data_IF_492089174788
#
_entry.id   IF_492089174788
#
_cell.length_a   1.000
_cell.length_b   1.000
_cell.length_c   1.000
_cell.angle_alpha   90.00
_cell.angle_beta   90.00
_cell.angle_gamma   90.00
#
_symmetry.space_group_name_H-M   'P 1'
#
loop_
_entity.id
_entity.type
_entity.pdbx_description
1 polymer ?
#
# COMPACT_ATOMS: atom_id res chain seq x y z
N UNK A 1 77.61 179.30 157.95
CA UNK A 1 78.03 178.48 156.62
C UNK A 1 78.43 177.38 156.85
N UNK A 2 77.68 175.94 157.99
CA UNK A 2 77.74 175.03 158.05
C UNK A 2 76.28 174.60 157.66
N UNK A 3 75.08 175.08 157.76
CA UNK A 3 73.96 175.10 157.17
C UNK A 3 73.85 175.06 155.60
N UNK A 4 74.79 175.99 154.70
CA UNK A 4 74.16 175.87 153.42
C UNK A 4 75.29 175.43 152.76
N UNK A 5 76.37 175.10 153.56
CA UNK A 5 77.40 173.58 153.21
C UNK A 5 76.24 172.41 152.83
N UNK A 6 75.33 172.08 154.10
CA UNK A 6 74.73 170.72 154.28
C UNK A 6 73.21 170.93 152.94
N UNK A 7 72.70 172.00 153.07
CA UNK A 7 71.86 172.54 151.94
C UNK A 7 72.34 172.06 150.68
N UNK A 8 73.51 172.51 150.24
CA UNK A 8 74.11 172.46 148.98
C UNK A 8 74.47 170.62 149.14
N UNK A 9 75.03 170.22 149.72
CA UNK A 9 75.08 168.84 149.89
C UNK A 9 73.80 167.81 149.61
N UNK A 10 73.05 167.91 150.19
CA UNK A 10 71.94 167.43 150.40
C UNK A 10 71.42 167.29 149.38
N UNK A 11 71.26 168.49 148.54
CA UNK A 11 70.54 168.95 147.18
C UNK A 11 71.05 168.34 146.12
N UNK A 12 72.69 168.35 145.99
CA UNK A 12 73.39 167.49 145.30
C UNK A 12 73.09 166.04 145.43
N UNK A 13 72.91 165.21 146.53
CA UNK A 13 72.55 163.89 147.02
C UNK A 13 71.55 163.76 145.87
N UNK A 14 70.60 164.62 146.24
CA UNK A 14 69.06 164.45 145.76
C UNK A 14 69.14 164.19 144.54
N UNK A 15 69.96 165.06 143.75
CA UNK A 15 70.21 165.49 142.24
C UNK A 15 70.84 164.39 141.28
N UNK A 16 71.61 163.71 142.47
CA UNK A 16 72.77 162.55 141.91
C UNK A 16 71.57 161.36 142.22
N UNK A 17 71.12 161.29 143.13
CA UNK A 17 70.07 159.94 143.37
C UNK A 17 69.06 160.42 141.85
N UNK A 18 68.11 161.26 141.32
CA UNK A 18 67.61 161.72 140.79
C UNK A 18 67.56 161.43 139.34
N UNK A 19 68.98 161.30 139.24
CA UNK A 19 69.60 161.29 137.50
C UNK A 19 69.77 159.64 137.56
N UNK A 20 70.34 159.04 138.51
CA UNK A 20 70.23 158.04 138.77
C UNK A 20 68.92 156.87 138.53
N UNK A 21 68.10 157.30 139.48
CA UNK A 21 66.71 156.50 138.99
C UNK A 21 66.21 156.72 137.77
N UNK A 22 66.79 158.31 137.30
CA UNK A 22 65.89 158.79 135.59
C UNK A 22 66.63 157.73 134.62
N UNK A 23 68.25 157.43 134.70
CA UNK A 23 69.19 156.89 134.13
C UNK A 23 68.30 155.26 134.21
N UNK A 24 68.57 154.33 135.14
CA UNK A 24 68.08 153.69 135.42
C UNK A 24 66.53 153.28 134.92
N UNK A 25 65.71 153.80 134.69
CA UNK A 25 64.49 154.00 134.49
C UNK A 25 64.77 153.99 132.63
N UNK A 26 65.18 155.04 131.97
CA UNK A 26 65.44 155.18 130.77
C UNK A 26 66.22 153.60 130.39
N UNK A 27 67.50 153.14 130.99
CA UNK A 27 68.18 152.38 130.90
C UNK A 27 66.72 150.90 130.76
N UNK A 28 65.99 150.74 131.67
CA UNK A 28 65.05 149.50 131.91
C UNK A 28 64.31 149.90 130.49
N UNK A 29 63.57 151.01 130.55
CA UNK A 29 62.65 151.09 129.41
C UNK A 29 63.23 150.93 127.82
N UNK A 30 64.45 151.30 127.93
CA UNK A 30 65.22 150.68 126.09
C UNK A 30 65.28 149.50 126.33
N UNK A 31 65.77 148.93 127.34
CA UNK A 31 65.91 147.77 127.90
C UNK A 31 64.42 146.69 127.10
N UNK A 32 63.68 146.91 127.79
CA UNK A 32 62.04 146.66 127.85
C UNK A 32 61.46 146.81 125.85
N UNK A 33 61.82 148.29 125.92
CA UNK A 33 61.28 148.12 124.27
C UNK A 33 62.34 147.49 123.29
N UNK A 34 63.44 147.21 123.35
CA UNK A 34 64.56 146.38 122.69
C UNK A 34 64.26 145.03 122.55
N UNK A 35 63.59 144.36 123.96
CA UNK A 35 63.46 143.47 124.01
C UNK A 35 62.11 143.17 123.07
N UNK A 36 60.83 143.99 123.13
CA UNK A 36 59.85 143.53 122.53
C UNK A 36 59.92 143.92 121.16
N UNK A 37 61.05 144.42 120.77
CA UNK A 37 61.22 144.90 119.30
C UNK A 37 62.00 143.56 118.62
N UNK A 38 62.63 142.84 119.61
CA UNK A 38 63.33 141.74 119.13
C UNK A 38 62.40 140.59 118.89
N UNK A 39 61.03 140.50 120.48
CA UNK A 39 60.20 139.78 120.17
C UNK A 39 59.73 139.90 118.98
N UNK A 40 58.97 141.03 118.20
CA UNK A 40 58.09 141.33 117.19
C UNK A 40 59.23 141.42 115.71
N UNK A 41 60.01 141.22 115.46
CA UNK A 41 60.87 140.99 114.56
C UNK A 41 61.16 139.35 114.58
N UNK A 42 61.51 138.73 115.31
CA UNK A 42 61.17 136.78 115.81
C UNK A 42 60.14 136.03 115.15
N UNK A 43 58.84 136.98 115.87
CA UNK A 43 57.34 136.59 115.25
C UNK A 43 57.75 136.69 114.26
N UNK A 44 57.13 138.22 113.64
CA UNK A 44 57.87 138.49 112.67
C UNK A 44 58.47 137.22 110.96
N UNK A 45 59.53 136.76 111.24
CA UNK A 45 60.61 135.97 111.07
C UNK A 45 60.20 135.02 110.66
N UNK A 46 60.14 134.43 112.04
CA UNK A 46 58.52 133.21 112.39
C UNK A 46 57.26 133.45 111.14
N UNK A 47 56.61 134.34 111.25
CA UNK A 47 55.75 133.80 110.43
C UNK A 47 56.20 134.24 109.12
N UNK A 48 56.87 134.88 108.91
CA UNK A 48 57.44 134.85 107.26
C UNK A 48 57.45 133.81 106.37
N UNK A 49 58.17 132.74 107.61
CA UNK A 49 59.35 131.58 107.04
C UNK A 49 57.77 130.38 107.28
N UNK A 50 57.20 130.52 107.93
CA UNK A 50 55.92 129.54 107.74
C UNK A 50 55.56 129.82 106.96
N UNK A 51 54.71 131.26 106.57
CA UNK A 51 53.93 131.46 105.18
C UNK A 51 54.14 131.30 104.19
N UNK A 52 55.91 131.31 103.89
CA UNK A 52 56.43 131.23 103.37
C UNK A 52 56.89 129.33 102.34
N UNK A 53 57.36 129.17 103.35
CA UNK A 53 57.31 127.38 103.52
C UNK A 53 55.96 126.42 103.18
N UNK A 54 54.88 127.57 103.61
CA UNK A 54 53.49 126.64 103.02
C UNK A 54 52.76 127.31 102.27
N UNK A 55 53.28 128.43 101.06
CA UNK A 55 53.16 128.98 100.22
C UNK A 55 53.91 127.91 99.05
N UNK A 56 55.10 127.59 99.69
CA UNK A 56 56.02 126.73 98.74
C UNK A 56 55.66 125.53 98.12
N UNK A 57 54.96 124.55 99.79
CA UNK A 57 54.63 123.40 100.05
C UNK A 57 53.09 123.55 99.05
N UNK A 58 52.58 124.19 98.78
CA UNK A 58 51.31 124.31 98.18
C UNK A 58 51.43 124.62 96.46
N UNK A 59 52.33 125.30 96.54
CA UNK A 59 53.16 125.16 94.85
C UNK A 59 53.31 123.55 94.34
N UNK A 60 54.24 123.12 95.56
CA UNK A 60 55.09 121.98 95.19
C UNK A 60 53.35 120.96 94.28
N UNK A 61 53.12 120.74 95.75
CA UNK A 61 51.64 120.09 95.73
C UNK A 61 50.65 120.25 94.33
N UNK A 62 50.24 121.82 94.26
CA UNK A 62 50.10 122.02 92.90
C UNK A 62 50.31 121.50 91.56
N UNK A 63 52.11 121.86 91.69
CA UNK A 63 53.12 121.27 90.73
C UNK A 63 52.60 119.59 90.35
N UNK A 64 52.83 119.10 91.59
CA UNK A 64 53.16 117.37 91.54
C UNK A 64 51.48 117.24 90.97
N UNK A 65 50.21 117.72 91.43
CA UNK A 65 48.97 117.44 90.98
C UNK A 65 48.52 117.76 89.64
N UNK A 66 49.12 119.07 88.82
CA UNK A 66 49.18 119.08 87.48
C UNK A 66 49.79 118.70 86.47
N UNK A 67 51.46 117.95 87.06
CA UNK A 67 52.65 117.52 86.36
C UNK A 67 51.20 115.56 86.36
N UNK A 68 50.90 114.98 87.39
CA UNK A 68 50.28 113.66 87.09
C UNK A 68 49.22 113.80 86.66
N UNK A 69 48.42 115.03 86.43
CA UNK A 69 46.83 115.01 85.65
C UNK A 69 47.81 115.22 84.25
N UNK A 70 48.33 116.10 83.87
CA UNK A 70 48.93 116.00 82.72
C UNK A 70 49.43 114.41 82.34
N UNK A 71 50.01 113.90 82.67
CA UNK A 71 50.86 112.49 82.66
C UNK A 71 49.96 111.96 82.43
N UNK A 72 48.50 111.76 83.20
CA UNK A 72 47.36 110.42 83.09
C UNK A 72 46.36 110.99 81.93
N UNK A 73 46.65 112.38 81.80
CA UNK A 73 45.76 112.59 80.53
C UNK A 73 46.61 111.99 78.99
N UNK A 74 48.29 112.40 79.22
CA UNK A 74 49.06 112.22 78.09
C UNK A 74 48.47 110.30 78.00
N UNK A 75 48.87 109.58 79.08
CA UNK A 75 48.47 108.42 78.95
C UNK A 75 47.11 107.77 78.56
N UNK A 76 46.34 108.32 78.54
CA UNK A 76 44.77 108.08 78.41
C UNK A 76 44.84 108.10 77.05
N UNK A 77 45.36 109.83 76.83
CA UNK A 77 45.19 109.99 75.21
C UNK A 77 46.23 109.74 74.32
N UNK A 78 47.13 108.26 74.44
CA UNK A 78 48.27 107.71 74.38
C UNK A 78 47.41 106.39 73.72
N UNK A 79 46.49 105.60 74.95
CA UNK A 79 45.75 104.61 74.60
C UNK A 79 44.55 104.73 73.56
N UNK A 80 43.97 105.92 74.03
CA UNK A 80 42.69 106.00 72.80
C UNK A 80 43.27 106.11 71.35
N UNK A 81 44.43 107.15 71.13
CA UNK A 81 45.10 106.88 69.56
C UNK A 81 45.85 105.22 69.47
N UNK A 82 46.11 104.32 70.41
CA UNK A 82 46.47 103.23 70.43
C UNK A 82 45.29 102.09 69.48
N UNK A 83 44.02 102.71 70.53
CA UNK A 83 42.70 101.74 70.48
C UNK A 83 42.28 101.92 68.54
N UNK A 84 42.21 103.75 68.54
CA UNK A 84 42.01 104.24 67.30
C UNK A 84 42.95 103.56 65.99
N UNK A 85 44.39 103.24 66.13
CA UNK A 85 44.84 102.84 65.31
C UNK A 85 44.45 101.84 64.91
N UNK A 86 44.89 100.63 66.04
CA UNK A 86 43.99 99.52 66.17
C UNK A 86 42.25 98.84 65.16
N UNK A 87 42.00 100.10 65.64
CA UNK A 87 40.51 99.73 64.90
C UNK A 87 40.32 100.25 63.54
N UNK A 88 41.09 101.21 63.34
CA UNK A 88 41.41 101.54 61.74
C UNK A 88 41.83 100.54 60.91
N UNK A 89 42.90 99.80 61.17
CA UNK A 89 43.49 98.84 60.65
C UNK A 89 42.91 97.23 60.81
N UNK A 90 42.22 96.94 62.05
CA UNK A 90 41.04 96.08 61.36
C UNK A 90 39.52 96.18 61.01
N UNK A 91 39.45 97.13 60.71
CA UNK A 91 38.60 97.77 59.73
C UNK A 91 39.02 97.51 58.54
N UNK A 92 39.96 98.37 58.18
CA UNK A 92 41.03 98.21 56.77
C UNK A 92 41.20 96.67 56.38
N UNK A 93 41.63 95.56 57.02
CA UNK A 93 41.88 94.58 57.07
C UNK A 93 40.62 93.59 56.77
N UNK A 94 39.42 93.50 57.14
CA UNK A 94 38.30 93.35 57.29
C UNK A 94 37.77 93.66 55.96
N UNK A 95 37.68 95.08 55.78
CA UNK A 95 37.44 94.89 54.20
C UNK A 95 38.00 94.82 53.26
N UNK A 96 39.23 94.53 53.37
CA UNK A 96 40.33 93.88 52.27
C UNK A 96 40.01 92.75 51.99
N UNK A 97 39.92 91.65 53.10
CA UNK A 97 39.35 90.63 52.90
C UNK A 97 38.00 90.00 52.44
N UNK A 98 36.85 90.91 53.19
CA UNK A 98 35.89 90.73 52.29
C UNK A 98 35.64 91.53 50.67
N UNK A 99 36.81 92.51 50.26
CA UNK A 99 36.29 92.35 48.95
C UNK A 99 37.48 91.55 48.23
N UNK A 100 38.31 90.80 48.56
CA UNK A 100 39.00 89.58 47.94
C UNK A 100 38.20 88.14 47.90
N UNK A 101 37.38 88.32 49.13
CA UNK A 101 35.88 87.30 48.90
C UNK A 101 35.20 87.26 47.90
N UNK A 102 34.97 88.82 47.75
CA UNK A 102 33.79 89.40 47.05
C UNK A 102 34.59 89.35 45.39
N UNK A 103 35.74 89.23 45.31
CA UNK A 103 36.62 88.80 43.68
C UNK A 103 36.51 87.74 43.54
N UNK A 104 36.99 86.86 44.48
CA UNK A 104 36.91 85.05 44.18
C UNK A 104 35.30 84.61 43.73
N UNK A 105 34.39 85.32 44.56
CA UNK A 105 33.34 84.72 44.36
C UNK A 105 32.52 84.95 42.86
N UNK A 106 33.02 86.50 42.42
CA UNK A 106 32.59 86.77 40.89
C UNK A 106 33.22 85.84 39.79
N UNK A 107 34.71 85.82 40.04
CA UNK A 107 35.26 84.61 39.29
C UNK A 107 34.86 83.49 39.25
N UNK A 108 34.68 83.26 40.53
CA UNK A 108 33.85 81.59 40.36
C UNK A 108 32.53 81.58 39.66
N UNK A 109 31.71 82.39 39.98
CA UNK A 109 30.69 82.72 39.08
C UNK A 109 30.66 82.76 37.49
N UNK A 110 31.69 83.62 37.03
CA UNK A 110 31.56 83.66 36.07
C UNK A 110 32.18 82.38 35.52
N UNK A 111 32.94 81.72 35.92
CA UNK A 111 33.60 80.20 35.91
C UNK A 111 32.40 79.40 35.58
N UNK A 112 31.50 79.56 36.56
CA UNK A 112 29.95 78.38 36.84
C UNK A 112 29.27 78.71 35.51
N UNK A 113 29.28 80.34 35.20
CA UNK A 113 28.60 80.44 34.13
C UNK A 113 29.29 80.43 32.62
N UNK A 114 30.22 80.54 32.41
CA UNK A 114 31.17 79.90 31.16
C UNK A 114 31.20 78.36 31.06
N UNK A 115 31.18 77.68 32.42
CA UNK A 115 30.48 75.98 32.31
C UNK A 115 29.49 75.71 31.97
N UNK A 116 28.01 76.33 32.35
CA UNK A 116 26.96 76.04 31.85
C UNK A 116 26.40 76.46 30.83
N UNK A 117 27.16 77.43 30.11
CA UNK A 117 26.92 77.99 28.82
C UNK A 117 27.65 76.99 27.69
N UNK A 118 28.90 76.35 27.84
CA UNK A 118 29.14 75.02 27.34
C UNK A 118 28.75 73.73 27.52
N UNK A 119 27.77 73.46 28.76
CA UNK A 119 27.33 72.80 28.78
C UNK A 119 26.24 72.47 27.74
N UNK A 120 25.31 73.50 28.05
CA UNK A 120 24.01 73.83 26.85
C UNK A 120 24.29 73.83 25.42
N UNK A 121 25.22 74.24 25.12
CA UNK A 121 25.46 74.33 23.69
C UNK A 121 26.27 72.87 23.10
N UNK A 122 26.71 72.10 24.20
CA UNK A 122 26.96 70.71 23.82
C UNK A 122 25.49 69.92 23.77
N UNK A 123 25.18 69.97 25.03
CA UNK A 123 23.98 68.88 25.22
C UNK A 123 22.91 69.44 23.65
N UNK A 124 22.60 71.09 23.09
CA UNK A 124 21.95 71.48 22.18
C UNK A 124 22.77 70.47 20.76
N UNK A 125 23.90 70.46 20.46
CA UNK A 125 24.55 69.80 19.53
C UNK A 125 24.48 68.20 19.63
N UNK A 126 24.60 67.58 21.01
CA UNK A 126 24.17 66.12 21.31
C UNK A 126 22.79 65.79 20.54
N UNK A 127 21.58 66.79 21.00
CA UNK A 127 20.04 66.78 20.09
C UNK A 127 19.92 67.18 19.39
N UNK A 128 20.85 67.91 18.27
CA UNK A 128 20.84 68.22 16.92
C UNK A 128 21.26 67.08 15.88
N UNK A 129 22.14 66.25 16.73
CA UNK A 129 23.13 65.40 15.88
C UNK A 129 22.02 64.17 16.33
N UNK A 130 21.58 63.69 17.57
CA UNK A 130 20.52 62.64 18.01
C UNK A 130 19.34 63.36 16.80
N UNK A 131 18.69 63.81 16.54
CA UNK A 131 17.47 64.61 15.61
C UNK A 131 17.85 64.33 13.88
N UNK A 132 19.08 64.33 13.50
CA UNK A 132 19.61 64.75 11.94
C UNK A 132 19.53 63.04 12.23
N UNK A 133 20.77 61.80 12.72
CA UNK A 133 20.61 60.65 12.98
C UNK A 133 19.53 59.44 12.72
N UNK A 134 18.01 60.20 13.74
CA UNK A 134 16.92 59.63 14.07
C UNK A 134 16.00 59.79 12.74
N UNK A 135 16.14 60.95 12.10
CA UNK A 135 15.65 61.11 10.95
C UNK A 135 16.18 60.32 9.34
N UNK A 136 17.69 60.15 10.17
CA UNK A 136 18.08 59.29 8.65
C UNK A 136 17.54 58.25 8.76
N UNK A 137 17.48 57.55 9.79
CA UNK A 137 17.16 56.45 10.44
C UNK A 137 15.75 56.10 9.64
N UNK A 138 14.57 56.93 10.12
CA UNK A 138 13.43 56.78 9.71
C UNK A 138 13.51 57.00 8.04
N UNK A 139 14.04 57.47 7.46
CA UNK A 139 14.25 57.73 5.81
C UNK A 139 14.45 56.65 5.58
N UNK A 140 15.51 55.53 6.21
CA UNK A 140 15.87 54.47 5.59
C UNK A 140 14.67 53.13 5.65
N UNK A 141 14.34 53.57 7.17
CA UNK A 141 12.97 52.74 7.31
C UNK A 141 11.89 52.95 6.56
N UNK A 142 11.62 54.30 5.81
CA UNK A 142 10.44 54.23 5.01
C UNK A 142 10.93 53.63 3.81
N UNK A 143 11.95 54.19 3.07
CA UNK A 143 13.10 53.40 1.93
C UNK A 143 12.55 51.59 1.71
N UNK A 144 13.39 51.12 3.24
CA UNK A 144 13.14 49.70 2.92
C UNK A 144 11.69 49.08 2.86
N UNK A 145 11.10 49.70 3.56
CA UNK A 145 9.29 49.80 3.45
C UNK A 145 9.31 49.64 2.10
N UNK A 146 9.05 50.77 1.53
CA UNK A 146 8.30 50.85 0.25
C UNK A 146 9.20 49.38 -0.82
N UNK A 147 10.74 49.67 -0.58
CA UNK A 147 10.80 48.74 -1.28
C UNK A 147 10.75 47.09 -1.26
N UNK A 148 10.20 46.66 0.24
CA UNK A 148 10.32 45.57 0.79
C UNK A 148 8.88 45.31 -0.03
N UNK A 149 7.95 46.71 0.14
CA UNK A 149 6.22 46.65 -0.23
C UNK A 149 6.58 45.96 -1.49
N UNK A 150 6.57 47.01 -2.57
CA UNK A 150 7.28 46.80 -4.07
C UNK A 150 7.72 45.47 -4.72
N UNK A 151 8.97 44.97 -4.08
CA UNK A 151 9.14 43.80 -3.80
C UNK A 151 8.00 42.75 -3.30
N UNK A 152 7.42 42.38 -2.40
CA UNK A 152 6.29 41.55 -2.63
C UNK A 152 5.13 41.41 -3.45
N UNK A 153 4.85 43.16 -4.05
CA UNK A 153 3.62 42.83 -4.34
C UNK A 153 3.55 42.40 -6.50
N UNK A 154 5.76 42.88 -6.89
CA UNK A 154 6.01 41.78 -8.01
C UNK A 154 6.23 40.66 -7.56
N UNK A 155 6.53 40.18 -6.77
CA UNK A 155 6.41 38.55 -6.42
C UNK A 155 5.05 37.63 -7.00
N UNK A 156 3.76 38.38 -6.06
CA UNK A 156 2.43 38.23 -5.78
C UNK A 156 2.20 38.05 -7.22
N UNK A 157 2.66 39.19 -8.13
CA UNK A 157 1.77 39.69 -9.50
C UNK A 157 2.39 38.31 -10.72
N UNK A 158 3.89 37.73 -10.17
CA UNK A 158 4.61 36.97 -10.85
C UNK A 158 3.97 34.97 -10.65
N UNK A 159 3.83 35.38 -9.45
CA UNK A 159 2.64 34.14 -9.10
C UNK A 159 1.82 33.51 -9.20
N UNK A 160 0.49 34.61 -9.63
CA UNK A 160 -0.38 34.85 -10.01
C UNK A 160 -0.60 34.77 -11.37
N UNK A 161 0.54 34.94 -12.07
CA UNK A 161 1.14 34.88 -13.62
C UNK A 161 0.94 33.76 -14.01
N UNK A 162 2.14 32.81 -13.49
CA UNK A 162 2.57 31.81 -13.11
C UNK A 162 1.49 29.86 -13.09
N UNK A 163 0.66 31.07 -12.07
CA UNK A 163 -0.29 30.08 -11.33
C UNK A 163 -1.59 30.19 -12.85
N UNK A 164 -1.68 31.24 -13.20
CA UNK A 164 -2.84 31.21 -14.40
C UNK A 164 -1.78 30.17 -15.72
N UNK A 165 -0.92 30.55 -15.97
CA UNK A 165 -0.20 29.75 -16.91
C UNK A 165 -0.17 28.47 -17.15
N UNK A 166 0.05 27.96 -15.70
CA UNK A 166 -0.19 26.37 -15.15
C UNK A 166 -1.54 25.81 -15.72
N UNK A 167 -1.97 26.69 -14.96
CA UNK A 167 -4.02 26.47 -15.27
C UNK A 167 -4.16 26.24 -16.62
N UNK A 168 -3.75 27.35 -17.47
CA UNK A 168 -4.60 27.18 -19.26
C UNK A 168 -3.60 26.05 -19.58
N UNK A 169 -1.95 25.50 -19.23
CA UNK A 169 -1.49 24.75 -19.63
C UNK A 169 -2.01 23.24 -19.37
N UNK A 170 -2.13 22.94 -17.83
CA UNK A 170 -2.89 21.41 -17.52
C UNK A 170 -4.39 21.37 -18.37
N UNK A 171 -5.41 22.68 -18.20
CA UNK A 171 -6.32 22.68 -19.11
C UNK A 171 -6.07 22.42 -20.18
N UNK A 172 -5.45 22.98 -21.41
CA UNK A 172 -5.11 22.62 -22.95
C UNK A 172 -4.37 21.13 -22.97
N UNK A 173 -3.64 20.15 -21.96
CA UNK A 173 -3.41 19.16 -21.68
C UNK A 173 -4.19 18.24 -21.69
N UNK A 174 -5.18 18.45 -20.61
CA UNK A 174 -6.74 17.97 -20.48
C UNK A 174 -7.52 17.32 -21.86
N UNK A 175 -8.04 18.69 -22.55
CA UNK A 175 -8.64 18.79 -23.74
C UNK A 175 -7.93 18.28 -24.54
N UNK A 176 -6.45 17.96 -25.06
CA UNK A 176 -5.47 17.48 -25.77
C UNK A 176 -5.47 15.55 -25.80
N UNK A 177 -5.48 15.01 -24.37
CA UNK A 177 -5.63 13.80 -24.05
C UNK A 177 -6.66 13.29 -23.44
N UNK A 178 -7.94 14.18 -24.19
CA UNK A 178 -9.79 13.51 -24.18
C UNK A 178 -9.70 13.35 -25.35
N UNK A 179 -9.06 14.08 -26.50
CA UNK A 179 -9.47 13.85 -27.77
C UNK A 179 -8.62 12.82 -28.06
N UNK A 180 -7.62 12.58 -27.62
CA UNK A 180 -6.28 11.41 -28.17
C UNK A 180 -7.02 10.15 -27.59
N UNK A 181 -7.44 9.84 -26.46
CA UNK A 181 -8.69 9.38 -25.93
C UNK A 181 -9.82 8.75 -26.92
N UNK A 182 -10.52 10.30 -27.17
CA UNK A 182 -11.65 9.81 -28.64
C UNK A 182 -11.37 9.47 -29.15
N UNK A 183 -9.70 9.44 -30.09
CA UNK A 183 -9.41 9.29 -31.00
C UNK A 183 -9.31 7.49 -31.18
N UNK A 184 -8.19 7.02 -30.01
CA UNK A 184 -8.32 5.63 -29.67
C UNK A 184 -9.73 4.98 -29.49
N UNK A 185 -11.00 5.43 -29.25
CA UNK A 185 -11.91 4.64 -28.48
C UNK A 185 -12.75 4.53 -30.37
N UNK A 186 -11.96 5.21 -31.32
CA UNK A 186 -12.78 5.77 -32.65
C UNK A 186 -11.78 4.56 -33.27
N UNK A 187 -10.47 4.48 -33.08
CA UNK A 187 -9.73 3.39 -33.77
C UNK A 187 -10.21 2.10 -33.31
N UNK A 188 -10.03 1.42 -31.93
CA UNK A 188 -11.07 0.56 -31.53
C UNK A 188 -12.26 0.04 -32.12
N UNK A 189 -13.45 0.89 -31.84
CA UNK A 189 -14.36 0.69 -32.84
C UNK A 189 -14.65 0.24 -34.37
N UNK A 190 -12.99 1.26 -35.20
CA UNK A 190 -13.42 0.69 -36.29
C UNK A 190 -12.27 -0.71 -36.72
N UNK A 191 -11.60 -1.08 -35.47
CA UNK A 191 -10.22 -1.77 -35.82
C UNK A 191 -11.68 -3.63 -35.25
N UNK A 192 -12.32 -3.10 -34.46
CA UNK A 192 -13.75 -4.39 -34.45
C UNK A 192 -13.97 -4.52 -35.49
N UNK A 193 -14.84 -3.23 -35.84
CA UNK A 193 -15.63 -3.80 -37.18
C UNK A 193 -14.92 -4.45 -38.13
N UNK A 194 -13.38 -4.08 -38.27
CA UNK A 194 -12.43 -4.77 -39.38
C UNK A 194 -12.27 -5.75 -39.06
N UNK A 195 -12.26 -6.44 -37.90
CA UNK A 195 -11.77 -7.94 -37.45
C UNK A 195 -13.08 -8.57 -37.38
N UNK A 196 -14.46 -8.01 -37.53
CA UNK A 196 -15.79 -8.69 -37.38
C UNK A 196 -16.02 -8.52 -39.23
N UNK A 197 -15.77 -8.03 -40.22
CA UNK A 197 -15.79 -7.81 -41.58
C UNK A 197 -14.86 -9.17 -42.04
N UNK A 198 -13.46 -9.13 -41.66
CA UNK A 198 -12.79 -10.54 -41.72
C UNK A 198 -13.06 -11.99 -41.27
N UNK A 199 -13.68 -11.75 -40.20
CA UNK A 199 -14.27 -13.39 -39.55
C UNK A 199 -15.20 -13.30 -40.36
N UNK A 200 -15.99 -12.30 -40.88
CA UNK A 200 -17.48 -12.40 -41.61
C UNK A 200 -16.86 -13.04 -43.12
N UNK A 201 -16.06 -12.79 -43.73
CA UNK A 201 -15.64 -12.69 -44.84
C UNK A 201 -14.84 -14.48 -45.29
N UNK A 202 -14.18 -14.58 -43.94
CA UNK A 202 -13.21 -15.88 -43.13
C UNK A 202 -14.37 -16.65 -44.06
N UNK A 203 -15.45 -16.94 -42.70
CA UNK A 203 -16.98 -18.02 -42.84
C UNK A 203 -17.32 -17.83 -44.20
N UNK A 204 -17.52 -16.96 -44.59
CA UNK A 204 -18.33 -16.82 -46.42
C UNK A 204 -17.19 -17.38 -47.60
N UNK A 205 -16.05 -17.23 -47.03
CA UNK A 205 -14.73 -18.33 -48.18
C UNK A 205 -14.88 -19.59 -47.75
N UNK A 206 -14.66 -19.76 -46.67
CA UNK A 206 -15.14 -21.25 -45.75
C UNK A 206 -16.20 -22.47 -46.15
N UNK A 207 -17.26 -21.34 -46.34
CA UNK A 207 -18.60 -22.26 -46.77
C UNK A 207 -18.98 -22.21 -48.54
N UNK A 208 -18.33 -21.26 -49.10
CA UNK A 208 -18.28 -21.13 -50.53
C UNK A 208 -17.16 -22.37 -50.89
N UNK A 209 -16.22 -22.72 -50.19
CA UNK A 209 -14.92 -23.94 -50.73
C UNK A 209 -15.54 -25.38 -49.79
N UNK A 210 -16.21 -25.20 -49.14
CA UNK A 210 -17.14 -26.74 -48.54
C UNK A 210 -17.88 -27.11 -49.49
N UNK A 211 -18.93 -25.94 -50.16
CA UNK A 211 -20.22 -26.20 -51.14
C UNK A 211 -19.77 -26.70 -52.71
N UNK A 212 -18.34 -25.62 -52.55
CA UNK A 212 -17.54 -26.09 -54.20
C UNK A 212 -16.78 -27.41 -54.04
N UNK A 213 -16.60 -27.99 -52.79
CA UNK A 213 -16.21 -29.21 -52.55
C UNK A 213 -17.34 -30.45 -52.74
N UNK A 214 -18.34 -30.00 -51.66
CA UNK A 214 -19.02 -30.78 -52.01
C UNK A 214 -19.78 -31.10 -53.11
N UNK A 215 -20.19 -30.59 -53.83
CA UNK A 215 -20.35 -30.20 -55.40
C UNK A 215 -19.64 -30.55 -56.30
N UNK A 216 -18.42 -30.82 -56.10
CA UNK A 216 -17.39 -31.37 -56.82
C UNK A 216 -17.29 -32.84 -56.62
N UNK A 217 -17.27 -33.00 -55.16
CA UNK A 217 -17.70 -34.68 -54.97
C UNK A 217 -18.72 -35.35 -55.82
N UNK A 218 -20.24 -34.46 -55.49
CA UNK A 218 -21.18 -35.15 -56.03
C UNK A 218 -21.47 -34.95 -57.92
N UNK A 219 -20.10 -34.23 -58.62
CA UNK A 219 -19.76 -34.45 -59.73
C UNK A 219 -19.04 -35.64 -59.94
N UNK A 220 -18.63 -36.00 -59.14
CA UNK A 220 -17.42 -36.92 -59.19
C UNK A 220 -17.88 -38.37 -58.97
N UNK A 221 -19.02 -38.18 -57.90
CA UNK A 221 -19.67 -39.65 -58.19
C UNK A 221 -20.46 -39.92 -59.22
N UNK A 222 -21.12 -38.52 -59.86
CA UNK A 222 -21.99 -38.42 -60.99
C UNK A 222 -21.01 -39.14 -62.11
N UNK A 223 -19.84 -38.91 -62.25
CA UNK A 223 -19.22 -39.24 -63.29
C UNK A 223 -18.61 -40.64 -63.51
N UNK A 224 -18.72 -41.26 -62.32
CA UNK A 224 -17.99 -42.37 -61.40
C UNK A 224 -19.33 -43.35 -62.20
N UNK A 225 -20.62 -43.00 -61.51
CA UNK A 225 -21.66 -43.65 -62.48
C UNK A 225 -21.97 -43.76 -63.27
N UNK A 226 -21.87 -42.75 -64.36
CA UNK A 226 -21.65 -42.88 -65.65
C UNK A 226 -20.91 -43.35 -66.18
N UNK A 227 -19.56 -43.77 -66.08
CA UNK A 227 -18.48 -44.88 -66.15
C UNK A 227 -18.84 -46.37 -65.92
N UNK A 228 -19.16 -46.51 -64.91
CA UNK A 228 -19.83 -47.51 -64.92
C UNK A 228 -21.47 -48.57 -65.15
N UNK A 229 -22.01 -47.33 -65.82
CA UNK A 229 -23.54 -47.37 -67.12
C UNK A 229 -22.36 -47.89 -68.40
N UNK A 230 -21.40 -46.77 -68.95
CA UNK A 230 -20.68 -46.68 -69.92
C UNK A 230 -20.18 -48.16 -69.85
N UNK A 231 -19.58 -48.72 -69.20
CA UNK A 231 -19.13 -50.07 -68.72
C UNK A 231 -19.79 -50.86 -69.14
N UNK A 232 -20.50 -51.44 -68.43
CA UNK A 232 -22.02 -52.23 -68.73
C UNK A 232 -22.93 -51.63 -69.94
N UNK A 233 -22.93 -50.84 -70.52
CA UNK A 233 -23.32 -51.01 -71.83
C UNK A 233 -22.25 -51.31 -72.31
N UNK A 234 -21.03 -51.16 -72.88
CA UNK A 234 -19.86 -51.95 -73.49
C UNK A 234 -19.54 -53.58 -72.95
N UNK A 235 -19.99 -54.12 -72.05
CA UNK A 235 -20.25 -55.46 -71.50
C UNK A 235 -21.42 -55.84 -72.52
N UNK A 236 -22.78 -55.49 -72.09
CA UNK A 236 -23.87 -55.62 -72.98
C UNK A 236 -23.67 -55.65 -74.32
N UNK A 237 -23.27 -54.69 -75.18
CA UNK A 237 -22.75 -54.68 -76.35
C UNK A 237 -21.96 -55.99 -76.49
N UNK A 238 -20.93 -56.15 -76.13
CA UNK A 238 -19.66 -57.37 -76.39
C UNK A 238 -20.65 -58.67 -76.17
N UNK A 239 -21.82 -58.72 -75.36
CA UNK A 239 -22.45 -59.79 -75.19
C UNK A 239 -23.37 -59.51 -76.15
N UNK A 240 -24.04 -58.53 -77.03
CA UNK A 240 -25.09 -58.56 -78.47
C UNK A 240 -23.89 -58.58 -79.15
N UNK A 241 -22.86 -59.11 -79.51
CA UNK A 241 -21.48 -58.98 -80.46
C UNK A 241 -21.20 -60.58 -80.98
N UNK A 242 -20.90 -61.19 -79.71
CA UNK A 242 -21.13 -62.47 -79.28
C UNK A 242 -22.36 -63.21 -79.80
N UNK A 243 -23.34 -62.84 -79.43
CA UNK A 243 -25.17 -63.41 -80.00
C UNK A 243 -25.32 -62.76 -81.63
N UNK A 244 -24.61 -61.72 -82.00
CA UNK A 244 -24.70 -62.05 -83.66
C UNK A 244 -23.47 -62.76 -84.21
N UNK A 245 -22.53 -62.63 -83.72
CA UNK A 245 -21.55 -63.48 -84.57
C UNK A 245 -21.96 -65.37 -84.11
N UNK A 246 -22.81 -65.87 -83.29
CA UNK A 246 -22.91 -66.66 -83.18
C UNK A 246 -24.30 -67.38 -84.42
N UNK A 247 -25.35 -66.28 -84.08
CA UNK A 247 -26.09 -66.40 -85.51
C UNK A 247 -25.36 -65.93 -86.57
N UNK A 248 -25.02 -65.26 -87.11
CA UNK A 248 -24.25 -65.38 -88.57
C UNK A 248 -23.76 -66.43 -88.56
N UNK A 249 -22.75 -67.35 -87.69
CA UNK A 249 -22.69 -68.85 -88.27
C UNK A 249 -23.78 -69.82 -88.59
N UNK A 250 -25.09 -69.35 -87.46
CA UNK A 250 -26.07 -70.30 -87.79
C UNK A 250 -26.54 -70.32 -89.28
N UNK A 251 -27.02 -69.20 -89.57
CA UNK A 251 -27.47 -68.45 -91.19
C UNK A 251 -26.64 -69.19 -92.48
N UNK A 252 -25.63 -69.71 -91.84
CA UNK A 252 -25.01 -70.38 -93.35
C UNK A 252 -24.85 -71.80 -93.77
N UNK A 253 -26.35 -72.47 -93.04
CA UNK A 253 -26.42 -73.77 -93.38
C UNK A 253 -27.62 -73.89 -93.48
N UNK A 254 -28.74 -73.65 -94.37
CA UNK A 254 -29.91 -73.72 -94.75
C UNK A 254 -30.00 -74.93 -95.44
N UNK A 255 -30.45 -76.59 -94.97
CA UNK A 255 -31.71 -77.66 -95.05
C UNK A 255 -30.86 -78.70 -94.41
N UNK A 256 -31.96 -78.87 -92.80
CA UNK A 256 -31.50 -80.23 -92.03
C UNK A 256 -32.11 -79.51 -90.88
N UNK A 257 -32.87 -80.44 -90.24
CA UNK A 257 -33.42 -79.97 -88.71
C UNK A 257 -32.72 -80.67 -87.85
N UNK A 258 -31.17 -80.01 -87.49
CA UNK A 258 -30.50 -79.73 -86.40
C UNK A 258 -31.04 -80.24 -85.00
N UNK A 259 -30.59 -81.40 -84.92
CA UNK A 259 -31.03 -81.89 -83.24
C UNK A 259 -30.13 -80.55 -82.30
N UNK A 260 -30.76 -80.44 -80.83
CA UNK A 260 -29.69 -79.59 -80.09
C UNK A 260 -28.70 -80.10 -79.26
N UNK A 261 -27.70 -79.63 -79.63
CA UNK A 261 -26.26 -79.81 -80.12
C UNK A 261 -25.25 -79.14 -78.96
N UNK A 262 -25.84 -78.58 -78.15
CA UNK A 262 -25.60 -77.57 -77.20
C UNK A 262 -24.32 -77.99 -76.12
N UNK A 263 -24.33 -79.37 -75.89
CA UNK A 263 -23.62 -79.52 -74.79
C UNK A 263 -22.41 -79.79 -74.79
N UNK A 264 -21.07 -79.04 -74.11
CA UNK A 264 -20.27 -78.74 -74.39
C UNK A 264 -19.72 -80.47 -73.80
N UNK A 265 -18.38 -80.91 -73.87
CA UNK A 265 -18.05 -81.98 -73.43
C UNK A 265 -18.55 -83.38 -74.13
N UNK A 266 -18.46 -84.53 -73.12
CA UNK A 266 -18.99 -85.88 -73.24
C UNK A 266 -20.37 -85.90 -73.39
N UNK A 267 -20.93 -84.89 -73.56
CA UNK A 267 -22.42 -84.94 -73.64
C UNK A 267 -22.77 -84.48 -75.28
N UNK A 268 -21.98 -84.63 -75.78
CA UNK A 268 -22.94 -84.48 -77.37
C UNK A 268 -23.07 -85.83 -78.12
N UNK A 269 -23.81 -85.83 -78.49
CA UNK A 269 -24.33 -87.12 -79.98
C UNK A 269 -22.48 -87.00 -80.74
N UNK A 270 -22.19 -88.27 -81.19
CA UNK A 270 -21.03 -88.76 -81.45
C UNK A 270 -21.02 -89.69 -82.62
N UNK A 271 -20.95 -89.25 -83.52
CA UNK A 271 -20.77 -90.45 -84.96
C UNK A 271 -19.45 -90.57 -84.59
N UNK A 272 -19.86 -92.19 -83.94
CA UNK A 272 -18.34 -93.32 -83.41
C UNK A 272 -18.35 -94.11 -84.43
N UNK A 273 -17.22 -95.45 -84.12
CA UNK A 273 -16.46 -95.60 -85.42
C UNK A 273 -16.75 -96.68 -86.28
N UNK A 274 -17.98 -97.42 -86.29
CA UNK A 274 -18.79 -97.98 -86.93
C UNK A 274 -19.22 -97.27 -88.46
N UNK A 275 -18.90 -97.61 -89.45
CA UNK A 275 -19.02 -97.32 -90.86
C UNK A 275 -20.82 -97.27 -90.90
N UNK A 276 -21.25 -96.05 -91.29
CA UNK A 276 -22.54 -95.38 -91.43
C UNK A 276 -23.48 -95.94 -90.21
N UNK A 277 -23.09 -95.58 -89.01
CA UNK A 277 -23.66 -95.53 -87.91
C UNK A 277 -24.56 -94.45 -87.57
N UNK A 278 -25.06 -94.02 -86.64
CA UNK A 278 -25.23 -92.80 -85.67
C UNK A 278 -25.76 -92.95 -84.08
N UNK A 279 -24.75 -92.06 -83.08
CA UNK A 279 -24.98 -92.34 -81.80
C UNK A 279 -25.52 -91.17 -81.42
N UNK A 280 -26.83 -90.94 -80.81
CA UNK A 280 -27.61 -90.22 -80.47
C UNK A 280 -27.43 -90.06 -78.95
N UNK A 281 -27.56 -88.65 -78.80
CA UNK A 281 -27.43 -87.99 -77.33
C UNK A 281 -25.91 -88.28 -76.30
N UNK A 282 -25.89 -87.51 -75.33
CA UNK A 282 -24.76 -87.59 -74.60
C UNK A 282 -24.52 -88.78 -74.40
N UNK A 283 -22.89 -89.34 -74.16
CA UNK A 283 -22.49 -90.78 -73.84
C UNK A 283 -22.80 -92.04 -74.72
N UNK A 284 -23.20 -91.73 -76.12
CA UNK A 284 -23.91 -92.56 -76.64
C UNK A 284 -22.78 -93.51 -77.75
N UNK A 285 -22.95 -94.43 -77.92
CA UNK A 285 -22.26 -95.25 -78.57
C UNK A 285 -22.71 -96.14 -79.46
N UNK A 286 -22.22 -96.54 -80.57
CA UNK A 286 -22.74 -97.67 -81.49
C UNK A 286 -22.01 -99.17 -80.89
N UNK A 287 -21.08 -99.17 -80.04
CA UNK A 287 -20.41 -100.39 -79.69
C UNK A 287 -19.21 -101.01 -81.21
N UNK A 288 -19.11 -100.10 -81.70
CA UNK A 288 -18.46 -100.70 -82.85
C UNK A 288 -19.34 -100.93 -83.86
N UNK A 289 -19.95 -101.41 -84.08
CA UNK A 289 -21.85 -101.54 -84.63
C UNK A 289 -21.85 -101.17 -86.40
N UNK A 290 -21.77 -101.42 -87.35
CA UNK A 290 -21.85 -100.93 -88.46
C UNK A 290 -23.88 -100.99 -89.15
N UNK A 291 -24.06 -99.80 -89.69
CA UNK A 291 -25.43 -99.83 -89.91
C UNK A 291 -26.06 -99.74 -88.82
N UNK A 292 -26.12 -99.00 -87.38
CA UNK A 292 -27.12 -98.49 -86.40
C UNK A 292 -27.23 -97.28 -86.22
N UNK A 293 -28.56 -97.07 -85.73
CA UNK A 293 -28.94 -95.52 -85.06
C UNK A 293 -29.32 -96.28 -83.14
N UNK A 294 -27.60 -96.14 -82.29
CA UNK A 294 -27.81 -95.67 -81.21
C UNK A 294 -28.32 -94.86 -79.95
N UNK A 295 -29.23 -94.87 -79.89
CA UNK A 295 -29.41 -94.27 -78.64
C UNK A 295 -29.13 -93.62 -77.07
N UNK A 296 -27.82 -94.44 -76.94
CA UNK A 296 -27.30 -94.72 -75.37
C UNK A 296 -26.29 -95.45 -75.65
N UNK A 297 -25.75 -96.21 -74.80
CA UNK A 297 -24.79 -97.09 -74.37
C UNK A 297 -25.47 -98.08 -73.32
N UNK A 298 -24.31 -99.56 -73.40
CA UNK A 298 -24.48 -100.31 -72.57
C UNK A 298 -24.55 -99.96 -70.59
N UNK A 299 -23.98 -98.63 -70.78
CA UNK A 299 -23.69 -97.65 -69.49
C UNK A 299 -25.19 -96.56 -69.55
N UNK A 300 -25.39 -96.68 -70.43
CA UNK A 300 -26.69 -95.42 -69.89
C UNK A 300 -27.66 -95.41 -71.71
N UNK A 301 -28.93 -96.60 -71.53
CA UNK A 301 -29.88 -96.48 -72.19
C UNK A 301 -30.52 -95.26 -72.15
N UNK A 302 -31.49 -95.22 -73.48
CA UNK A 302 -32.49 -94.23 -73.58
C UNK A 302 -33.78 -94.35 -73.92
N UNK A 303 -34.83 -94.21 -73.46
CA UNK A 303 -36.04 -94.31 -73.75
C UNK A 303 -36.39 -93.72 -74.99
N UNK A 304 -36.81 -94.72 -76.21
CA UNK A 304 -37.58 -94.09 -77.14
C UNK A 304 -39.13 -93.75 -77.33
N UNK A 305 -39.41 -92.66 -76.83
CA UNK A 305 -41.12 -92.32 -76.73
C UNK A 305 -41.67 -91.62 -77.56
N UNK A 306 -43.14 -92.10 -77.87
CA UNK A 306 -43.98 -91.14 -79.05
C UNK A 306 -43.82 -92.46 -80.22
N UNK A 307 -43.41 -93.41 -79.96
CA UNK A 307 -43.19 -94.09 -81.31
C UNK A 307 -44.56 -94.93 -81.73
N UNK A 308 -45.23 -94.42 -82.21
CA UNK A 308 -46.25 -94.74 -83.18
C UNK A 308 -46.62 -96.22 -83.34
N UNK A 309 -47.44 -97.48 -83.37
CA UNK A 309 -47.58 -98.51 -83.38
C UNK A 309 -47.12 -99.25 -85.02
N UNK A 310 -46.24 -100.03 -84.95
CA UNK A 310 -45.32 -100.32 -86.07
C UNK A 310 -46.20 -101.13 -87.12
N UNK A 311 -46.16 -100.78 -88.54
CA UNK A 311 -47.03 -101.35 -89.58
C UNK A 311 -46.21 -101.76 -90.94
N UNK A 312 -44.74 -101.29 -90.97
CA UNK A 312 -43.87 -102.68 -91.42
C UNK A 312 -43.42 -103.19 -90.72
N UNK A 313 -42.73 -104.64 -91.68
CA UNK A 313 -41.89 -105.48 -90.93
C UNK A 313 -40.33 -104.92 -90.11
N UNK A 314 -40.33 -103.90 -90.50
CA UNK A 314 -38.79 -102.74 -90.25
C UNK A 314 -39.44 -101.67 -89.38
N UNK A 315 -40.19 -101.72 -88.79
CA UNK A 315 -40.53 -100.56 -87.84
C UNK A 315 -40.88 -101.04 -86.18
N UNK A 316 -40.13 -100.09 -85.31
CA UNK A 316 -40.05 -100.19 -84.41
C UNK A 316 -41.56 -100.78 -83.22
N UNK A 317 -41.42 -101.71 -82.97
CA UNK A 317 -42.78 -102.41 -81.87
C UNK A 317 -42.55 -101.47 -80.47
N UNK A 318 -44.04 -100.94 -80.14
CA UNK A 318 -44.31 -99.75 -79.26
C UNK A 318 -45.10 -100.56 -77.66
N UNK A 319 -44.31 -99.95 -76.87
CA UNK A 319 -44.62 -100.52 -75.41
C UNK A 319 -46.08 -101.12 -75.07
N UNK A 320 -47.26 -100.60 -76.20
CA UNK A 320 -48.81 -100.86 -76.06
C UNK A 320 -48.79 -102.37 -76.89
N UNK A 321 -48.00 -102.53 -78.02
CA UNK A 321 -47.99 -103.79 -78.60
C UNK A 321 -46.96 -104.66 -77.71
N UNK A 322 -46.17 -104.54 -77.19
CA UNK A 322 -45.81 -105.42 -75.95
C UNK A 322 -46.49 -105.47 -74.71
N UNK A 323 -47.41 -104.78 -74.21
CA UNK A 323 -48.34 -104.89 -73.18
C UNK A 323 -49.13 -105.45 -73.28
N UNK A 324 -49.63 -105.53 -74.62
CA UNK A 324 -50.83 -106.78 -75.11
C UNK A 324 -50.15 -107.86 -75.36
N UNK A 325 -48.77 -108.03 -75.33
CA UNK A 325 -48.03 -109.49 -75.26
C UNK A 325 -48.25 -109.52 -73.84
N UNK A 326 -47.48 -109.11 -72.73
CA UNK A 326 -47.64 -108.91 -71.36
C UNK A 326 -48.20 -109.06 -70.73
N UNK A 327 -49.60 -108.10 -71.09
CA UNK A 327 -51.29 -108.28 -69.78
C UNK A 327 -51.46 -110.34 -70.45
N UNK A 328 -50.88 -110.59 -71.21
CA UNK A 328 -50.97 -112.29 -71.82
C UNK A 328 -50.37 -112.91 -71.25
N UNK A 329 -48.90 -112.32 -70.25
CA UNK A 329 -48.74 -113.27 -69.52
C UNK A 329 -48.41 -112.91 -67.85
N UNK A 330 -49.20 -112.15 -67.82
CA UNK A 330 -48.52 -111.66 -66.71
C UNK A 330 -50.13 -112.00 -65.48
N UNK A 331 -51.47 -112.36 -65.93
CA UNK A 331 -52.28 -113.21 -65.69
C UNK A 331 -51.58 -114.57 -64.69
N UNK A 332 -50.99 -115.09 -65.82
CA UNK A 332 -50.51 -116.08 -65.30
C UNK A 332 -49.21 -116.07 -63.59
N UNK A 333 -49.02 -114.78 -62.94
CA UNK A 333 -47.91 -114.88 -62.04
C UNK A 333 -48.85 -114.37 -60.88
N UNK A 334 -49.85 -113.20 -60.31
CA UNK A 334 -50.27 -112.63 -59.62
C UNK A 334 -50.80 -113.70 -58.05
N UNK A 335 -50.92 -114.78 -58.61
CA UNK A 335 -51.18 -115.81 -57.17
C UNK A 335 -50.63 -116.30 -56.71
N UNK A 336 -50.01 -115.60 -55.55
CA UNK A 336 -48.53 -115.57 -54.67
C UNK A 336 -48.30 -114.92 -53.21
N UNK A 337 -48.50 -113.74 -53.16
CA UNK A 337 -47.26 -113.27 -52.34
C UNK A 337 -47.50 -112.87 -50.72
N UNK A 338 -48.67 -112.37 -50.35
CA UNK A 338 -49.35 -111.55 -49.45
C UNK A 338 -48.98 -111.85 -48.09
N UNK A 339 -47.81 -111.37 -47.33
CA UNK A 339 -47.17 -112.07 -45.85
C UNK A 339 -46.75 -111.11 -44.45
N UNK A 340 -45.76 -110.59 -45.09
CA UNK A 340 -44.80 -110.09 -43.78
C UNK A 340 -44.52 -109.47 -42.83
N UNK A 341 -45.25 -107.96 -42.95
CA UNK A 341 -44.84 -107.17 -42.05
C UNK A 341 -45.30 -106.50 -41.15
N UNK A 342 -44.83 -106.32 -39.76
CA UNK A 342 -45.75 -105.42 -38.85
C UNK A 342 -44.62 -105.29 -37.34
N UNK A 343 -42.91 -105.61 -37.17
CA UNK A 343 -42.51 -105.51 -35.93
C UNK A 343 -42.41 -104.35 -34.56
N UNK A 344 -42.26 -103.44 -35.00
CA UNK A 344 -41.65 -102.41 -35.20
C UNK A 344 -41.01 -101.31 -33.79
N UNK A 345 -42.00 -101.03 -32.42
CA UNK A 345 -41.58 -99.73 -32.34
C UNK A 345 -41.76 -99.41 -30.88
N UNK A 346 -40.94 -99.18 -29.84
CA UNK A 346 -41.12 -99.20 -28.29
C UNK A 346 -40.26 -98.57 -27.43
N UNK A 347 -38.51 -97.79 -27.69
CA UNK A 347 -37.86 -97.97 -26.80
C UNK A 347 -37.24 -96.58 -26.31
N UNK A 348 -37.66 -95.43 -26.39
CA UNK A 348 -36.79 -94.16 -26.30
C UNK A 348 -37.24 -93.20 -25.04
N UNK A 349 -37.90 -93.43 -24.06
CA UNK A 349 -38.84 -92.07 -23.05
C UNK A 349 -37.71 -92.19 -21.78
N UNK A 350 -37.07 -93.06 -21.43
CA UNK A 350 -36.82 -93.14 -20.19
C UNK A 350 -35.46 -92.18 -19.47
N UNK A 351 -34.66 -91.98 -20.48
CA UNK A 351 -33.03 -90.91 -19.58
C UNK A 351 -32.97 -89.70 -18.61
N UNK A 352 -34.19 -89.04 -19.11
CA UNK A 352 -34.42 -87.22 -18.78
C UNK A 352 -34.05 -87.70 -17.32
N UNK A 353 -35.07 -87.79 -16.89
CA UNK A 353 -35.77 -87.62 -15.22
C UNK A 353 -34.81 -87.31 -14.15
N UNK A 354 -33.35 -87.80 -14.48
CA UNK A 354 -32.26 -88.30 -13.37
C UNK A 354 -31.03 -87.03 -12.85
N UNK A 355 -31.29 -86.39 -14.41
CA UNK A 355 -30.01 -85.01 -14.27
C UNK A 355 -30.61 -83.87 -13.56
N UNK A 356 -31.27 -83.68 -12.87
CA UNK A 356 -32.27 -82.38 -12.21
C UNK A 356 -31.50 -82.40 -10.89
N UNK A 357 -32.03 -83.32 -10.01
CA UNK A 357 -31.97 -83.21 -8.42
C UNK A 357 -30.26 -82.62 -8.03
N UNK A 358 -29.46 -83.02 -8.84
CA UNK A 358 -28.08 -83.02 -8.22
C UNK A 358 -27.45 -81.31 -8.08
N UNK A 359 -28.04 -80.65 -8.96
CA UNK A 359 -27.92 -79.12 -9.25
C UNK A 359 -28.41 -78.49 -7.89
N UNK A 360 -29.39 -78.66 -7.42
CA UNK A 360 -29.60 -78.00 -6.24
C UNK A 360 -29.04 -78.24 -4.81
N UNK A 361 -28.65 -79.18 -4.75
CA UNK A 361 -27.58 -79.56 -3.20
C UNK A 361 -26.74 -79.25 -3.27
N UNK A 362 -25.45 -78.71 -4.45
CA UNK A 362 -24.20 -78.50 -4.23
C UNK A 362 -24.07 -77.02 -3.99
N UNK A 363 -25.47 -76.02 -4.08
CA UNK A 363 -25.46 -75.15 -4.15
C UNK A 363 -25.61 -74.55 -2.42
N UNK A 364 -26.30 -75.40 -1.77
CA UNK A 364 -26.57 -75.23 -0.05
C UNK A 364 -25.06 -75.20 0.65
N UNK A 365 -24.11 -76.06 0.07
CA UNK A 365 -22.77 -76.35 1.17
C UNK A 365 -21.77 -75.34 1.09
N UNK A 366 -22.13 -74.28 0.30
CA UNK A 366 -21.16 -72.96 0.15
C UNK A 366 -21.45 -71.70 0.61
N UNK A 367 -22.40 -71.51 1.84
CA UNK A 367 -22.59 -70.59 2.97
C UNK A 367 -22.33 -70.70 3.69
N UNK A 368 -21.21 -69.26 4.13
CA UNK A 368 -20.27 -68.94 5.13
C UNK A 368 -21.22 -69.08 6.61
N UNK A 369 -20.40 -68.58 7.72
CA UNK A 369 -20.70 -68.84 8.62
C UNK A 369 -20.28 -67.25 9.79
N UNK A 370 -21.15 -66.94 10.72
CA UNK A 370 -20.78 -65.72 11.44
C UNK A 370 -19.74 -65.97 11.94
N UNK A 371 -18.93 -64.64 12.30
CA UNK A 371 -17.98 -64.36 12.81
C UNK A 371 -17.71 -64.37 14.81
N UNK A 372 -16.61 -64.76 15.29
CA UNK A 372 -16.46 -64.34 16.49
C UNK A 372 -16.53 -62.51 16.99
N UNK A 373 -17.27 -62.34 17.52
CA UNK A 373 -17.56 -61.18 18.07
C UNK A 373 -18.93 -60.44 17.34
N UNK A 374 -19.57 -60.95 16.42
CA UNK A 374 -20.73 -61.16 16.02
C UNK A 374 -21.56 -62.16 15.99
N UNK A 375 -23.23 -61.11 15.86
CA UNK A 375 -24.42 -62.22 16.13
C UNK A 375 -25.06 -62.85 15.66
N UNK A 376 -24.76 -62.64 13.68
CA UNK A 376 -25.77 -63.13 12.94
C UNK A 376 -24.86 -62.89 11.70
N UNK A 377 -25.41 -63.99 10.67
CA UNK A 377 -24.56 -63.73 9.31
C UNK A 377 -25.96 -64.49 8.24
N UNK A 378 -26.13 -63.85 7.10
CA UNK A 378 -26.95 -64.00 6.00
C UNK A 378 -25.81 -64.48 4.57
N UNK A 379 -26.31 -65.77 3.70
CA UNK A 379 -25.57 -65.62 2.60
C UNK A 379 -26.55 -66.42 1.57
N UNK A 380 -25.66 -66.48 0.62
CA UNK A 380 -26.52 -66.94 -0.79
C UNK A 380 -25.25 -67.89 -1.59
N UNK A 381 -25.71 -68.95 -2.16
CA UNK A 381 -24.87 -69.54 -2.84
C UNK A 381 -25.61 -70.42 -4.41
N UNK A 382 -24.94 -70.64 -5.49
CA UNK A 382 -25.38 -71.30 -6.77
C UNK A 382 -24.49 -72.32 -7.19
N UNK A 383 -24.98 -73.31 -7.90
CA UNK A 383 -24.67 -74.53 -8.48
C UNK A 383 -24.94 -75.38 -9.95
N UNK A 384 -24.05 -75.53 -10.51
CA UNK A 384 -24.49 -76.25 -12.08
C UNK A 384 -23.99 -77.71 -12.16
N UNK A 385 -25.26 -78.63 -13.04
CA UNK A 385 -24.79 -80.03 -12.87
C UNK A 385 -25.73 -80.61 -14.33
N UNK A 386 -24.59 -80.96 -15.48
CA UNK A 386 -25.25 -81.93 -16.17
C UNK A 386 -26.46 -81.34 -17.15
N UNK A 387 -26.02 -79.60 -17.20
CA UNK A 387 -27.17 -79.37 -17.85
C UNK A 387 -27.99 -78.14 -17.36
N UNK A 388 -27.98 -78.86 -16.15
CA UNK A 388 -29.02 -78.58 -15.04
C UNK A 388 -29.03 -77.64 -14.01
N UNK A 389 -29.18 -76.34 -13.25
CA UNK A 389 -29.04 -75.19 -12.90
C UNK A 389 -29.48 -75.30 -11.49
N UNK A 390 -29.21 -74.55 -9.98
CA UNK A 390 -29.54 -74.42 -8.92
C UNK A 390 -28.87 -73.00 -8.50
N UNK A 391 -29.72 -72.89 -7.19
CA UNK A 391 -29.43 -71.86 -6.46
C UNK A 391 -29.99 -72.43 -4.93
N UNK A 392 -28.83 -71.30 -4.08
CA UNK A 392 -29.53 -71.72 -2.40
C UNK A 392 -28.96 -70.22 -1.82
N UNK A 393 -30.09 -70.05 -0.64
CA UNK A 393 -30.24 -69.12 0.44
C UNK A 393 -29.80 -69.65 1.59
N UNK A 394 -29.71 -68.76 2.93
CA UNK A 394 -29.12 -69.39 4.51
C UNK A 394 -28.59 -68.30 5.28
N UNK A 395 -28.49 -68.68 6.65
CA UNK A 395 -28.46 -67.64 7.65
C UNK A 395 -28.00 -68.45 8.64
N UNK A 396 -26.97 -68.05 9.70
CA UNK A 396 -26.29 -68.37 10.77
C UNK A 396 -26.14 -67.26 12.10
N UNK A 397 -26.06 -67.62 13.28
CA UNK A 397 -26.09 -66.94 14.29
C UNK A 397 -25.39 -67.01 15.57
N UNK A 398 -24.66 -66.87 16.43
CA UNK A 398 -23.97 -67.26 17.70
C UNK A 398 -25.29 -67.43 18.75
N UNK A 399 -25.40 -68.43 18.99
CA UNK A 399 -26.96 -68.53 20.43
C UNK A 399 -25.82 -68.68 21.73
N UNK A 400 -24.71 -68.95 22.01
CA UNK A 400 -23.52 -68.80 23.11
C UNK A 400 -22.29 -68.45 22.63
N UNK A 401 -21.65 -67.81 23.74
CA UNK A 401 -20.05 -68.00 23.09
C UNK A 401 -19.40 -69.24 22.24
N UNK A 402 -19.67 -70.09 22.60
CA UNK A 402 -19.07 -71.41 22.16
C UNK A 402 -20.19 -72.17 21.13
N UNK A 403 -21.32 -71.77 20.80
CA UNK A 403 -22.34 -72.20 20.17
C UNK A 403 -22.81 -71.53 19.05
N UNK A 404 -23.54 -72.41 17.27
CA UNK A 404 -23.67 -71.41 15.94
C UNK A 404 -24.21 -72.07 15.66
N UNK A 405 -25.84 -71.48 15.30
CA UNK A 405 -27.06 -72.32 14.18
C UNK A 405 -26.71 -72.07 13.01
N UNK A 406 -27.36 -73.05 11.63
CA UNK A 406 -27.46 -72.86 10.41
C UNK A 406 -28.40 -73.40 9.88
N UNK A 407 -28.88 -72.51 8.73
CA UNK A 407 -30.17 -73.23 7.64
C UNK A 407 -30.15 -72.47 6.52
N UNK A 408 -30.61 -73.81 5.67
CA UNK A 408 -30.89 -73.33 4.00
C UNK A 408 -31.75 -73.73 3.38
N UNK A 409 -31.52 -73.11 2.21
CA UNK A 409 -32.81 -74.14 1.05
C UNK A 409 -32.12 -74.07 -0.40
N UNK A 410 -32.37 -74.72 -1.10
CA UNK A 410 -31.86 -75.09 -2.44
C UNK A 410 -33.07 -75.30 -3.33
N UNK A 411 -32.54 -75.35 -4.99
CA UNK A 411 -33.62 -75.29 -6.24
C UNK A 411 -33.12 -75.37 -7.66
N UNK A 412 -33.58 -76.33 -7.89
CA UNK A 412 -32.89 -76.57 -9.32
C UNK A 412 -34.24 -77.38 -10.26
N UNK A 413 -34.54 -76.06 -11.60
CA UNK A 413 -35.66 -77.40 -12.47
C UNK A 413 -36.95 -76.89 -11.38
N UNK A 414 -38.01 -78.18 -11.71
CA UNK A 414 -39.05 -78.62 -10.92
C UNK A 414 -38.66 -78.97 -10.06
N UNK A 415 -37.37 -78.91 -9.70
CA UNK A 415 -37.19 -79.88 -8.34
C UNK A 415 -36.53 -78.79 -7.21
N UNK A 416 -36.78 -79.58 -5.62
CA UNK A 416 -36.51 -78.52 -4.43
C UNK A 416 -35.44 -79.36 -3.17
N UNK A 417 -34.67 -78.75 -2.61
CA UNK A 417 -34.41 -79.56 -1.41
C UNK A 417 -34.47 -78.26 -0.83
N UNK A 418 -33.81 -78.72 1.12
CA UNK A 418 -33.60 -78.25 2.33
C UNK A 418 -32.49 -78.63 3.32
N UNK A 419 -32.15 -77.77 4.32
CA UNK A 419 -31.27 -78.37 5.08
C UNK A 419 -30.97 -77.12 6.69
N UNK A 420 -30.76 -77.67 7.52
CA UNK A 420 -30.08 -77.26 8.46
C UNK A 420 -29.41 -77.97 9.49
N UNK A 421 -28.27 -77.18 10.16
CA UNK A 421 -27.15 -77.67 11.74
C UNK A 421 -26.88 -76.68 12.37
N UNK A 422 -26.66 -77.40 13.23
CA UNK A 422 -25.83 -76.74 14.75
C UNK A 422 -24.54 -77.45 15.28
N UNK A 423 -23.70 -76.29 15.61
CA UNK A 423 -22.53 -76.55 16.06
C UNK A 423 -21.91 -75.73 17.24
N UNK A 424 -21.09 -76.56 18.16
CA UNK A 424 -20.61 -76.24 19.29
C UNK A 424 -19.18 -76.46 19.62
N UNK A 425 -18.12 -75.42 19.58
CA UNK A 425 -16.57 -75.39 20.55
C UNK A 425 -16.35 -75.23 21.87
N UNK A 426 -15.52 -76.42 22.76
CA UNK A 426 -15.16 -76.39 23.77
C UNK A 426 -13.47 -76.12 23.61
#
# INVERSE_FOLDING_TARGET
MSTSTSTGLSSANSSISSLSTSTSTGINSLSTGLSSTDSTVSSLSTSTSTGLSSANSSITSLSTSTSTGINSLSTGLSSTNSSMTSLSTATSTSFSSAFSSIGSLSTGLVATNSSLTSLSTSTTNYVNSLSTGLSAANSNIGSLSTSTSTAIATTNSSLSSLSTSTSTSVSSLSTGLSTANSGVASLSTGLSSTNSNVASLSTSTSTSVTSLSTGLSTTNANVTSLSTSVTNINTQLTSLSTTVSNNATRAANSTGIAADLSGSGASAPKVTAGSNSVAIGANSTDEGRSNVVSVGSSAQQRQITNVAAGTQGTDAVNLNQLNTLSTSVSQSMQNQQTQINSLGSALQQTDTMARQGIAAATALTMLPQVEPGKVINVAVGVARFAGQSGMAFGASAHLTTNGILKLGVGVAGSNRTFGAGYGYSW
#
